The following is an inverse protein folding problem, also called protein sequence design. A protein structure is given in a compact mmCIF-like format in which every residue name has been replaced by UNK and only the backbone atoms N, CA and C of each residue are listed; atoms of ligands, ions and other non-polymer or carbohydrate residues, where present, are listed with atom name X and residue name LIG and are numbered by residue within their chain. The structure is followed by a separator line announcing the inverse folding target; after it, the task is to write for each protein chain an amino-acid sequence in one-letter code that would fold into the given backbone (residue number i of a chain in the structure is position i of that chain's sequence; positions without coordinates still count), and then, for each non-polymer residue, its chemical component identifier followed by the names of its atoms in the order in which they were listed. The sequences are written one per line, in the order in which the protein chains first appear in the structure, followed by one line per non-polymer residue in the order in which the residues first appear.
data_IF_375902024336
#
_entry.id   IF_375902024336
#
_cell.length_a   1.000
_cell.length_b   1.000
_cell.length_c   1.000
_cell.angle_alpha   90.00
_cell.angle_beta   90.00
_cell.angle_gamma   90.00
#
_symmetry.space_group_name_H-M   'P 1'
#
loop_
_entity.id
_entity.type
_entity.pdbx_description
1 polymer ?
#
# COMPACT_ATOMS: atom_id res chain seq x y z
N UNK A 1 4.58 1.24 -21.83
CA UNK A 1 5.35 1.13 -20.71
C UNK A 1 5.55 0.29 -19.53
N UNK A 2 7.04 -0.26 -19.07
CA UNK A 2 6.89 -0.44 -18.08
C UNK A 2 6.71 -0.22 -17.13
N UNK A 3 6.26 -0.86 -15.75
CA UNK A 3 5.64 -0.08 -14.22
C UNK A 3 6.73 0.37 -14.30
N UNK A 4 8.30 -0.14 -14.06
CA UNK A 4 9.27 0.55 -13.73
C UNK A 4 9.53 2.39 -13.92
N UNK A 5 9.37 2.21 -15.08
CA UNK A 5 9.39 3.53 -16.18
C UNK A 5 7.81 4.71 -15.59
N UNK A 6 7.28 4.06 -15.31
CA UNK A 6 5.85 4.40 -15.05
C UNK A 6 5.76 5.23 -14.15
N UNK A 7 6.68 3.90 -12.73
CA UNK A 7 6.52 4.65 -11.78
C UNK A 7 7.82 5.68 -11.25
N UNK A 8 8.85 6.45 -12.20
CA UNK A 8 9.77 6.93 -11.93
C UNK A 8 9.01 8.43 -12.49
N UNK A 9 8.57 8.07 -14.19
CA UNK A 9 7.99 8.95 -14.90
C UNK A 9 6.99 9.68 -13.77
N UNK A 10 6.72 11.39 -13.66
CA UNK A 10 5.58 12.02 -12.55
C UNK A 10 4.20 12.47 -13.82
N UNK A 11 4.85 12.52 -15.16
CA UNK A 11 3.85 13.23 -16.02
C UNK A 11 2.40 12.26 -16.23
N UNK A 12 3.02 10.97 -16.31
CA UNK A 12 2.21 10.08 -16.76
C UNK A 12 0.91 9.42 -15.32
N UNK A 13 -0.46 9.15 -15.17
CA UNK A 13 -1.12 8.71 -14.25
C UNK A 13 -0.07 7.28 -14.26
N UNK A 14 -0.55 6.30 -13.06
CA UNK A 14 -0.16 4.96 -12.74
C UNK A 14 -1.71 4.05 -11.67
N UNK A 15 -2.12 3.25 -12.40
CA UNK A 15 -3.58 2.78 -11.96
C UNK A 15 -2.92 1.32 -11.89
N UNK A 16 -3.37 1.29 -10.12
CA UNK A 16 -2.72 -0.20 -9.62
C UNK A 16 -4.01 -0.79 -8.88
N UNK A 17 -4.01 -2.17 -8.89
CA UNK A 17 -4.73 -2.89 -8.12
C UNK A 17 -4.16 -4.05 -7.02
N UNK A 18 -4.57 -3.56 -5.99
CA UNK A 18 -3.82 -3.97 -4.42
C UNK A 18 -5.07 -5.42 -4.06
N UNK A 19 -4.03 -6.19 -3.60
CA UNK A 19 -4.74 -7.82 -3.28
C UNK A 19 -3.55 -8.38 -2.14
N UNK A 20 -4.24 -9.12 -1.37
CA UNK A 20 -3.90 -9.79 -0.51
C UNK A 20 -3.72 -11.43 -0.24
N UNK A 21 -2.47 -12.23 -0.48
CA UNK A 21 -2.43 -13.61 -0.47
C UNK A 21 -3.38 -14.28 0.00
N UNK A 22 -3.65 -15.14 -0.91
CA UNK A 22 -4.53 -16.43 0.18
C UNK A 22 -4.08 -17.05 1.62
N UNK A 23 -5.18 -16.75 2.57
CA UNK A 23 -4.55 -16.98 3.78
C UNK A 23 -3.79 -18.47 4.43
N UNK A 24 -2.48 -18.41 5.30
CA UNK A 24 -2.08 -19.99 5.61
C UNK A 24 -2.51 -20.53 4.97
N UNK A 25 -2.24 -21.83 5.05
CA UNK A 25 -2.77 -23.64 4.93
C UNK A 25 -4.21 -23.14 3.48
N UNK A 26 -4.08 -22.41 3.06
CA UNK A 26 -4.81 -22.38 1.93
C UNK A 26 -3.71 -23.22 0.72
N UNK A 27 -4.55 -24.34 -0.22
CA UNK A 27 -4.19 -25.33 -0.79
C UNK A 27 -3.84 -25.16 -1.97
N UNK A 28 -2.75 -25.49 -2.54
CA UNK A 28 -2.46 -25.31 -4.40
C UNK A 28 -3.22 -24.41 -5.43
N UNK A 29 -4.54 -25.53 -5.05
CA UNK A 29 -5.73 -25.53 -5.98
C UNK A 29 -6.60 -24.15 -5.55
N UNK A 30 -6.57 -23.91 -4.20
CA UNK A 30 -7.78 -22.57 -4.06
C UNK A 30 -6.67 -21.09 -4.20
N UNK A 31 -5.28 -21.82 -4.57
CA UNK A 31 -4.50 -20.18 -4.54
C UNK A 31 -4.55 -20.01 -6.00
N UNK A 32 -4.45 -21.13 -6.67
CA UNK A 32 -4.69 -21.31 -8.09
C UNK A 32 -6.08 -20.62 -8.72
N UNK A 33 -7.05 -21.16 -7.97
CA UNK A 33 -8.42 -20.48 -7.93
C UNK A 33 -8.62 -18.92 -7.85
N UNK A 34 -8.27 -18.50 -6.76
CA UNK A 34 -8.29 -16.85 -6.57
C UNK A 34 -7.23 -16.20 -7.69
N UNK A 35 -6.20 -16.79 -7.59
CA UNK A 35 -5.49 -16.24 -8.86
C UNK A 35 -6.18 -15.81 -10.28
N UNK A 36 -6.72 -17.03 -10.59
CA UNK A 36 -7.82 -16.66 -12.09
C UNK A 36 -8.70 -16.06 -11.08
N UNK A 37 -10.05 -16.24 -10.94
CA UNK A 37 -10.73 -15.40 -10.13
C UNK A 37 -10.28 -13.57 -9.81
N UNK A 38 -8.97 -13.23 -9.84
CA UNK A 38 -8.26 -12.20 -9.88
C UNK A 38 -7.94 -11.22 -11.11
N UNK A 39 -7.35 -12.52 -12.16
CA UNK A 39 -6.90 -12.37 -13.36
C UNK A 39 -8.01 -12.11 -13.93
N UNK A 40 -8.93 -12.59 -14.26
CA UNK A 40 -10.58 -12.49 -15.00
C UNK A 40 -11.10 -11.08 -14.57
N UNK A 41 -11.19 -10.86 -13.42
CA UNK A 41 -11.58 -9.13 -12.67
C UNK A 41 -10.69 -8.12 -13.02
N UNK A 42 -9.50 -8.37 -13.19
CA UNK A 42 -8.30 -7.23 -13.50
C UNK A 42 -8.61 -6.94 -14.98
N UNK A 43 -8.90 -7.98 -15.71
CA UNK A 43 -8.29 -8.02 -17.36
C UNK A 43 -8.90 -6.80 -18.43
N UNK A 44 -10.78 -6.24 -17.72
CA UNK A 44 -11.35 -5.16 -18.35
C UNK A 44 -10.58 -3.86 -17.95
N UNK A 45 -9.84 -4.04 -17.29
CA UNK A 45 -9.08 -2.96 -16.39
C UNK A 45 -8.03 -2.36 -17.11
N UNK A 46 -7.98 -0.95 -17.53
CA UNK A 46 -6.62 -0.29 -17.83
C UNK A 46 -5.93 -0.23 -16.67
N UNK A 47 -4.82 -1.40 -16.06
CA UNK A 47 -4.11 -1.39 -14.85
C UNK A 47 -2.59 -1.84 -15.61
N UNK A 48 -1.46 -0.58 -14.81
CA UNK A 48 -0.11 -0.60 -14.83
C UNK A 48 0.21 -1.69 -14.22
N UNK A 49 -0.40 -2.29 -13.58
CA UNK A 49 0.60 -3.04 -12.19
C UNK A 49 -0.06 -4.02 -11.11
N UNK A 50 -0.05 -4.70 -10.32
CA UNK A 50 -0.40 -5.25 -9.01
C UNK A 50 0.45 -5.00 -7.80
N UNK A 51 -0.26 -4.37 -7.10
CA UNK A 51 0.20 -4.47 -5.48
C UNK A 51 -0.33 -5.91 -4.70
N UNK A 52 0.35 -6.69 -4.42
CA UNK A 52 0.37 -7.91 -3.39
C UNK A 52 1.19 -7.82 -1.90
N UNK A 53 0.15 -7.51 -1.03
CA UNK A 53 0.59 -7.16 -0.21
C UNK A 53 1.20 -8.29 1.20
N UNK A 54 2.37 -8.23 1.94
CA UNK A 54 2.80 -8.60 2.85
C UNK A 54 2.22 -8.24 4.32
N UNK A 55 1.02 -9.27 5.14
CA UNK A 55 0.27 -8.90 5.93
C UNK A 55 1.05 -9.71 7.31
N UNK A 56 1.65 -8.82 8.16
CA UNK A 56 2.16 -9.26 9.82
C UNK A 56 0.88 -9.41 10.75
N UNK A 57 1.64 -9.64 11.87
CA UNK A 57 0.65 -9.80 13.01
C UNK A 57 1.04 -8.14 13.87
N UNK A 58 0.44 -7.31 13.64
CA UNK A 58 0.65 -5.79 14.26
C UNK A 58 -0.04 -5.47 15.64
N UNK A 59 0.22 -6.46 16.25
CA UNK A 59 -0.49 -6.49 17.76
C UNK A 59 -0.36 -5.56 18.60
N UNK A 60 1.07 -5.51 18.77
CA UNK A 60 2.20 -4.57 19.23
C UNK A 60 2.08 -2.68 18.87
N UNK A 61 0.76 -2.13 18.03
CA UNK A 61 0.95 -1.34 17.25
C UNK A 61 -0.17 -0.47 18.17
N UNK A 62 -1.22 -0.45 18.93
CA UNK A 62 -1.96 -0.15 19.51
C UNK A 62 -2.50 -1.01 21.09
N UNK A 63 -2.75 -0.75 21.87
CA UNK A 63 -3.38 -1.09 23.04
C UNK A 63 -5.33 -1.55 23.17
N UNK A 64 -5.78 -1.03 21.46
CA UNK A 64 -7.00 -1.72 21.79
C UNK A 64 -6.62 -3.24 21.26
N UNK A 65 -7.73 -4.16 21.37
CA UNK A 65 -8.08 -5.23 20.73
C UNK A 65 -8.61 -5.28 19.36
N UNK A 66 -7.36 -6.19 18.75
CA UNK A 66 -7.54 -6.42 17.37
C UNK A 66 -9.47 -6.84 17.14
N UNK A 67 -10.04 -6.66 16.55
CA UNK A 67 -11.64 -7.02 15.84
C UNK A 67 -11.56 -8.85 15.71
N UNK A 68 -10.47 -8.95 14.54
CA UNK A 68 -10.43 -10.36 14.61
C UNK A 68 -8.99 -10.89 14.68
N UNK A 69 -9.16 -12.23 14.99
CA UNK A 69 -7.63 -13.23 14.95
C UNK A 69 -6.60 -12.62 13.94
N UNK A 70 -5.12 -12.67 13.91
CA UNK A 70 -4.05 -12.64 13.12
C UNK A 70 -4.21 -13.69 12.01
N UNK A 71 -4.85 -14.24 10.99
CA UNK A 71 -4.04 -15.32 9.99
C UNK A 71 -2.90 -14.75 9.57
N UNK A 72 -2.21 -15.41 8.70
CA UNK A 72 -0.97 -15.43 7.73
C UNK A 72 -1.88 -15.25 6.63
N UNK A 73 -0.87 -15.25 5.78
CA UNK A 73 -0.97 -15.18 4.43
C UNK A 73 -0.14 -16.24 4.15
N UNK A 74 0.00 -17.06 2.82
CA UNK A 74 1.16 -17.42 1.88
C UNK A 74 1.94 -16.56 1.23
N UNK A 75 3.46 -16.50 1.25
CA UNK A 75 4.80 -15.75 1.02
C UNK A 75 4.13 -14.58 -0.37
N UNK A 76 3.94 -13.78 -0.14
CA UNK A 76 3.39 -12.62 -1.35
C UNK A 76 4.18 -12.90 -2.40
N UNK A 77 5.86 -13.28 -2.27
CA UNK A 77 6.29 -13.56 -3.57
C UNK A 77 5.78 -14.31 -4.41
N UNK A 78 5.44 -16.13 -3.83
CA UNK A 78 4.91 -16.85 -4.68
C UNK A 78 4.00 -16.51 -5.06
N UNK A 79 3.00 -15.74 -4.56
CA UNK A 79 1.10 -15.63 -5.11
C UNK A 79 1.54 -14.41 -6.12
N UNK A 80 2.59 -13.06 -6.14
CA UNK A 80 2.90 -11.95 -6.67
C UNK A 80 4.18 -12.93 -8.65
N UNK A 81 4.30 -13.89 -8.51
CA UNK A 81 4.69 -14.62 -9.37
C UNK A 81 3.50 -14.98 -10.24
N UNK A 82 2.77 -15.96 -9.60
CA UNK A 82 1.41 -16.96 -10.03
C UNK A 82 0.93 -15.55 -10.68
N UNK A 83 0.27 -14.09 -10.20
CA UNK A 83 -0.17 -13.43 -10.69
C UNK A 83 0.01 -12.47 -11.84
N UNK A 84 1.90 -12.59 -12.06
CA UNK A 84 2.55 -12.15 -12.75
C UNK A 84 2.12 -13.05 -14.16
N UNK A 85 2.49 -14.26 -14.22
CA UNK A 85 2.05 -15.56 -15.29
C UNK A 85 0.56 -15.10 -15.26
N UNK A 86 -0.70 -15.02 -14.55
CA UNK A 86 -2.28 -15.06 -15.31
C UNK A 86 -2.32 -13.56 -15.53
N UNK A 87 -1.89 -12.46 -15.41
CA UNK A 87 -2.24 -11.26 -16.02
C UNK A 87 -1.14 -10.51 -16.80
N UNK A 88 -0.21 -10.99 -16.77
CA UNK A 88 0.53 -10.13 -17.85
C UNK A 88 0.92 -8.73 -17.03
N UNK A 89 0.53 -8.69 -15.59
CA UNK A 89 0.76 -7.22 -14.92
C UNK A 89 2.20 -7.10 -14.18
N UNK A 90 2.99 -6.51 -14.41
CA UNK A 90 3.94 -6.36 -13.03
C UNK A 90 3.63 -6.22 -11.31
N UNK A 91 3.98 -7.15 -10.64
CA UNK A 91 3.54 -7.17 -9.29
C UNK A 91 4.54 -6.13 -8.11
N UNK A 92 3.70 -5.05 -7.67
CA UNK A 92 4.58 -4.77 -6.44
C UNK A 92 4.63 -5.85 -5.30
N UNK A 93 5.63 -6.07 -4.89
CA UNK A 93 5.83 -7.07 -3.85
C UNK A 93 6.24 -6.62 -2.44
N UNK A 94 4.84 -6.28 -1.82
CA UNK A 94 5.43 -5.92 -0.64
C UNK A 94 6.12 -6.74 0.68
N UNK A 95 6.99 -6.24 1.08
CA UNK A 95 8.09 -6.78 2.28
C UNK A 95 7.64 -6.31 3.58
N UNK A 96 7.09 -6.47 5.07
CA UNK A 96 6.43 -6.60 6.05
C UNK A 96 7.79 -7.00 6.77
N UNK A 97 9.19 -6.47 7.22
CA UNK A 97 10.49 -6.92 7.97
C UNK A 97 10.04 -7.38 9.01
N UNK A 98 9.19 -6.84 9.97
CA UNK A 98 9.26 -7.85 11.49
C UNK A 98 10.43 -8.35 12.03
N UNK A 99 10.40 -9.22 12.52
CA UNK A 99 11.53 -10.01 13.13
C UNK A 99 13.01 -10.04 12.22
N UNK A 100 12.81 -9.03 10.94
CA UNK A 100 14.03 -10.17 10.07
C UNK A 100 14.92 -9.37 10.17
N UNK A 101 15.90 -9.92 10.64
CA UNK A 101 17.59 -9.54 10.91
C UNK A 101 18.74 -9.14 9.01
N UNK A 102 19.98 -8.77 9.05
CA UNK A 102 19.95 -8.19 7.62
C UNK A 102 20.53 -9.30 6.82
N UNK A 103 20.89 -10.64 6.76
CA UNK A 103 20.89 -12.00 5.96
C UNK A 103 20.02 -12.29 5.78
N UNK A 104 18.75 -12.60 6.07
CA UNK A 104 17.37 -13.23 6.01
C UNK A 104 16.82 -12.04 4.96
N UNK A 105 16.44 -10.64 5.47
CA UNK A 105 16.91 -9.82 4.19
C UNK A 105 17.27 -10.04 2.59
N UNK A 106 18.88 -10.08 3.03
CA UNK A 106 19.21 -10.32 1.44
C UNK A 106 19.05 -11.70 0.54
N UNK A 107 19.27 -12.59 1.40
CA UNK A 107 18.57 -13.73 0.90
C UNK A 107 17.09 -13.54 0.10
N UNK A 108 16.00 -12.94 0.98
CA UNK A 108 14.67 -12.81 0.62
C UNK A 108 15.36 -11.69 -0.68
N UNK A 109 15.73 -10.59 -1.04
CA UNK A 109 16.28 -9.95 -2.58
C UNK A 109 16.84 -11.12 -3.40
N UNK A 110 17.33 -12.08 -3.30
CA UNK A 110 18.18 -12.74 -3.83
C UNK A 110 17.32 -13.55 -5.02
N UNK A 111 16.16 -14.25 -3.62
CA UNK A 111 15.18 -14.96 -4.37
C UNK A 111 13.86 -13.98 -4.99
N UNK A 112 14.22 -12.97 -4.40
CA UNK A 112 13.09 -12.23 -5.54
C UNK A 112 13.40 -12.08 -7.04
N UNK A 113 14.80 -11.55 -6.73
CA UNK A 113 15.39 -11.35 -8.19
C UNK A 113 15.31 -12.78 -9.10
N UNK A 114 15.40 -13.82 -8.30
CA UNK A 114 15.60 -15.04 -9.23
C UNK A 114 14.15 -15.60 -9.83
N UNK A 115 13.07 -15.50 -8.77
CA UNK A 115 11.61 -15.33 -9.40
C UNK A 115 10.81 -13.71 -10.05
N UNK A 116 12.36 -12.87 -11.02
CA UNK A 116 12.11 -11.54 -11.39
C UNK A 116 10.73 -10.51 -10.78
N UNK A 117 10.96 -10.77 -8.87
CA UNK A 117 10.47 -10.02 -8.93
C UNK A 117 10.75 -8.46 -8.21
N UNK A 118 10.89 -7.66 -8.68
CA UNK A 118 12.14 -6.73 -8.86
C UNK A 118 11.42 -4.93 -8.82
N UNK A 119 10.36 -5.14 -8.44
CA UNK A 119 9.61 -3.72 -7.39
C UNK A 119 8.87 -4.19 -6.29
N UNK A 120 9.47 -3.25 -5.69
CA UNK A 120 9.30 -4.13 -3.90
C UNK A 120 8.72 -2.85 -3.21
N UNK A 121 7.93 -2.89 -1.90
CA UNK A 121 7.31 -1.87 -1.09
C UNK A 121 8.32 -2.52 0.07
N UNK A 122 8.49 -1.80 0.68
CA UNK A 122 9.59 -2.21 1.98
C UNK A 122 9.32 -0.90 2.99
N UNK A 123 8.35 -2.62 4.15
CA UNK A 123 7.36 -1.98 5.43
C UNK A 123 8.49 -1.95 6.61
N UNK A 124 8.36 -0.94 6.79
CA UNK A 124 9.17 -0.97 8.72
C UNK A 124 7.50 -1.17 9.58
N UNK A 125 8.43 -1.50 11.22
CA UNK A 125 7.42 -1.66 11.97
C UNK A 125 6.52 -0.73 12.73
N UNK A 126 5.52 -1.16 13.31
CA UNK A 126 4.31 -0.29 13.81
C UNK A 126 4.98 0.68 14.66
N UNK A 127 5.91 0.17 15.51
CA UNK A 127 6.24 0.19 17.06
C UNK A 127 7.24 1.12 17.05
N UNK A 128 7.41 2.52 17.81
CA UNK A 128 8.52 3.37 18.29
C UNK A 128 9.39 2.82 19.65
N UNK A 129 10.36 3.16 19.50
CA UNK A 129 11.41 2.83 21.02
C UNK A 129 11.59 1.00 20.82
N UNK A 130 11.25 0.27 20.14
CA UNK A 130 12.19 -1.32 20.30
C UNK A 130 13.40 -1.08 19.04
N UNK A 131 14.29 -1.81 19.46
CA UNK A 131 15.71 -1.80 18.82
C UNK A 131 15.06 -3.27 18.17
N UNK A 132 14.96 -2.98 16.63
CA UNK A 132 15.37 -4.31 15.44
C UNK A 132 16.29 -4.43 15.02
N UNK A 133 16.34 -5.99 14.48
CA UNK A 133 17.91 -6.45 13.97
C UNK A 133 18.05 -5.85 12.78
N UNK A 134 17.21 -5.14 11.98
CA UNK A 134 17.45 -4.95 10.85
C UNK A 134 16.60 -3.43 10.96
N UNK A 135 17.39 -1.91 10.90
CA UNK A 135 16.60 -0.28 10.43
C UNK A 135 15.90 -0.63 9.25
N UNK A 136 15.08 -0.14 9.19
CA UNK A 136 14.10 0.12 8.17
C UNK A 136 14.90 1.35 6.71
N UNK A 137 15.67 2.20 7.28
CA UNK A 137 16.67 2.68 6.37
C UNK A 137 17.89 1.73 5.64
N UNK A 138 18.63 1.04 6.45
CA UNK A 138 19.48 0.19 6.22
C UNK A 138 19.01 -0.83 5.20
N UNK A 139 17.68 -1.64 5.33
CA UNK A 139 17.11 -1.93 4.37
C UNK A 139 16.43 -1.32 3.10
N UNK A 140 16.33 -0.18 3.33
CA UNK A 140 15.76 0.24 1.73
C UNK A 140 17.15 0.07 0.86
N UNK A 141 18.48 0.88 1.75
CA UNK A 141 19.44 0.97 0.87
C UNK A 141 20.24 -0.40 0.30
N UNK A 142 20.37 -1.57 1.22
CA UNK A 142 20.28 -2.93 0.65
C UNK A 142 19.69 -3.12 -0.26
N UNK A 143 18.65 -2.98 -0.51
CA UNK A 143 17.36 -2.89 -1.56
C UNK A 143 18.10 -1.92 -2.83
N UNK A 144 18.27 -0.81 -2.70
CA UNK A 144 18.65 0.04 -3.73
C UNK A 144 19.76 -0.54 -4.45
N UNK A 145 20.34 -0.73 -3.88
CA UNK A 145 22.04 -0.66 -4.08
C UNK A 145 22.23 -2.25 -4.90
N UNK A 146 21.41 -2.96 -4.88
CA UNK A 146 21.35 -4.66 -4.65
C UNK A 146 21.69 -4.88 -6.74
N UNK A 147 22.51 -5.35 -7.04
CA UNK A 147 22.59 -5.46 -8.55
C UNK A 147 21.99 -6.29 -9.09
N UNK A 148 20.70 -6.54 -8.73
CA UNK A 148 19.34 -6.77 -9.54
C UNK A 148 18.84 -5.98 -9.94
N UNK A 149 19.04 -4.61 -9.55
CA UNK A 149 18.64 -3.23 -9.79
C UNK A 149 17.16 -3.12 -9.26
N UNK A 150 16.78 -2.93 -7.78
CA UNK A 150 15.49 -3.38 -7.51
C UNK A 150 14.75 -1.70 -7.43
N UNK A 151 13.43 -1.70 -8.01
CA UNK A 151 12.73 -0.40 -8.26
C UNK A 151 11.56 -0.73 -6.58
N UNK A 152 12.49 0.25 -5.58
CA UNK A 152 12.00 0.17 -4.12
C UNK A 152 11.41 1.26 -3.67
N UNK A 153 10.05 0.99 -2.86
CA UNK A 153 9.23 1.97 -2.60
C UNK A 153 8.86 1.75 -0.87
N UNK A 154 7.98 2.74 -0.50
CA UNK A 154 7.75 2.80 0.63
C UNK A 154 6.08 3.38 1.40
N UNK A 155 5.63 3.11 2.75
CA UNK A 155 4.48 3.17 2.79
C UNK A 155 4.35 4.60 3.03
N UNK A 156 3.30 5.17 2.86
CA UNK A 156 3.32 6.77 3.12
C UNK A 156 1.77 7.04 4.05
N UNK A 157 1.84 7.84 4.94
CA UNK A 157 0.80 7.32 5.62
C UNK A 157 0.47 9.10 6.31
N UNK A 158 -0.83 9.68 5.90
CA UNK A 158 -1.18 11.20 5.89
C UNK A 158 -1.66 11.33 7.63
N UNK A 159 -2.25 10.05 8.03
CA UNK A 159 -2.78 10.53 9.33
C UNK A 159 -1.96 10.80 10.36
N UNK A 160 -0.63 10.24 10.15
CA UNK A 160 0.63 10.42 10.98
C UNK A 160 1.33 11.70 10.87
N UNK A 161 0.82 12.48 9.49
CA UNK A 161 1.44 13.60 10.03
C UNK A 161 0.52 15.09 10.92
N UNK A 162 1.15 15.06 11.89
CA UNK A 162 0.93 15.88 12.58
C UNK A 162 1.68 17.29 13.40
N UNK A 163 1.50 17.96 13.85
CA UNK A 163 2.39 19.28 14.46
C UNK A 163 3.70 18.52 15.04
N UNK A 164 3.40 17.24 15.93
CA UNK A 164 4.92 16.75 16.69
C UNK A 164 5.33 15.58 15.74
N UNK A 165 4.33 15.66 14.62
CA UNK A 165 5.14 14.16 13.89
C UNK A 165 5.20 14.64 12.67
N UNK A 166 6.10 14.77 11.70
CA UNK A 166 6.52 15.18 10.47
C UNK A 166 6.67 13.90 9.37
N UNK A 167 5.91 13.14 8.98
CA UNK A 167 5.64 12.05 7.45
C UNK A 167 6.26 12.74 6.41
N UNK A 168 6.14 14.08 6.10
CA UNK A 168 6.88 14.53 5.00
C UNK A 168 8.11 14.29 5.42
N UNK A 169 8.44 14.81 6.60
CA UNK A 169 10.25 14.64 6.65
C UNK A 169 10.27 13.21 6.65
N UNK A 170 9.70 11.97 6.85
CA UNK A 170 10.07 10.44 6.71
C UNK A 170 10.14 10.02 5.19
N UNK A 171 9.21 10.83 4.36
CA UNK A 171 9.09 10.32 3.13
C UNK A 171 10.01 11.01 2.24
N UNK A 172 10.90 12.44 2.85
CA UNK A 172 11.96 12.47 2.36
C UNK A 172 13.23 11.71 2.91
N UNK A 173 13.53 11.39 3.89
CA UNK A 173 14.27 10.58 4.18
C UNK A 173 14.31 9.15 3.80
N UNK A 174 13.27 8.76 3.58
CA UNK A 174 12.74 7.30 2.58
C UNK A 174 13.59 7.80 1.42
N UNK A 175 13.18 8.61 0.56
CA UNK A 175 14.17 9.03 -0.78
C UNK A 175 15.10 9.05 -0.62
N UNK A 176 15.83 9.67 -0.05
CA UNK A 176 17.30 9.62 0.13
C UNK A 176 17.84 8.39 0.38
N UNK A 177 17.21 7.46 1.01
CA UNK A 177 17.59 6.13 1.19
C UNK A 177 17.59 5.07 -0.30
N UNK A 178 16.80 5.70 -1.22
CA UNK A 178 16.34 4.95 -2.47
C UNK A 178 15.44 4.72 -2.43
N UNK A 179 14.13 5.21 -1.82
CA UNK A 179 12.96 4.39 -2.10
C UNK A 179 12.44 5.65 -3.47
N UNK A 180 12.31 5.08 -4.65
CA UNK A 180 11.51 5.33 -5.51
C UNK A 180 10.20 5.66 -5.82
N UNK A 181 9.43 5.48 -5.05
CA UNK A 181 8.05 5.62 -4.88
C UNK A 181 7.32 5.72 -3.60
N UNK A 182 6.45 6.20 -3.63
CA UNK A 182 5.23 5.43 -2.18
C UNK A 182 4.12 4.92 -2.96
N UNK A 183 3.57 4.26 -1.61
CA UNK A 183 2.12 3.91 -1.82
C UNK A 183 1.78 4.14 -0.07
N UNK A 184 0.58 5.16 -0.60
CA UNK A 184 -0.16 5.51 0.60
C UNK A 184 -0.95 4.62 1.60
N UNK A 185 -1.24 4.58 2.75
CA UNK A 185 -2.41 4.15 3.38
C UNK A 185 -3.66 4.32 3.03
N UNK A 186 -5.00 4.11 3.17
CA UNK A 186 -6.01 4.24 2.23
C UNK A 186 -6.46 5.38 3.19
N UNK A 187 -6.79 6.15 2.14
CA UNK A 187 -7.40 7.54 2.38
C UNK A 187 -8.88 7.77 2.54
N UNK A 188 -9.32 8.09 3.38
CA UNK A 188 -10.95 8.52 3.77
C UNK A 188 -11.06 10.14 3.43
N UNK A 189 -10.16 10.74 4.39
CA UNK A 189 -10.28 11.94 4.63
C UNK A 189 -9.19 12.58 3.55
N UNK A 190 -9.36 13.90 2.98
CA UNK A 190 -8.94 14.63 1.89
C UNK A 190 -7.83 15.30 2.84
N UNK A 191 -8.29 16.28 3.61
CA UNK A 191 -7.16 17.40 4.06
C UNK A 191 -5.79 16.68 4.48
N UNK A 192 -5.51 15.91 5.42
CA UNK A 192 -4.45 15.35 6.15
C UNK A 192 -3.65 14.68 5.01
N UNK A 193 -4.37 14.50 3.80
CA UNK A 193 -3.32 13.98 3.01
C UNK A 193 -3.13 15.57 2.05
N UNK A 194 -3.43 16.15 1.70
CA UNK A 194 -3.48 17.30 1.08
C UNK A 194 -2.29 18.03 1.54
N UNK A 195 -2.35 18.66 3.01
CA UNK A 195 -1.34 18.71 4.26
C UNK A 195 -0.17 17.94 3.87
N UNK A 196 0.57 16.62 3.99
CA UNK A 196 1.86 15.74 3.68
C UNK A 196 2.16 16.26 2.63
N UNK A 197 1.15 15.96 1.35
CA UNK A 197 1.55 16.73 0.00
C UNK A 197 2.33 18.04 0.05
N UNK A 198 1.66 18.85 0.14
CA UNK A 198 2.24 20.25 0.26
C UNK A 198 3.87 20.49 1.13
N UNK A 199 3.40 19.54 2.40
CA UNK A 199 5.03 20.26 3.40
C UNK A 199 5.85 18.78 2.55
N UNK A 200 5.54 17.75 1.77
CA UNK A 200 6.76 17.05 1.45
C UNK A 200 7.20 17.40 -0.34
N UNK A 201 6.61 18.49 -0.57
CA UNK A 201 6.60 19.29 -1.73
C UNK A 201 7.75 20.46 -1.18
N UNK A 202 7.23 21.46 0.03
CA UNK A 202 8.17 22.29 0.57
C UNK A 202 9.72 21.79 0.79
N UNK A 203 9.47 20.37 1.80
CA UNK A 203 10.85 19.98 2.30
C UNK A 203 11.61 18.98 0.90
N UNK A 204 11.02 19.11 0.07
CA UNK A 204 11.98 18.51 -0.99
C UNK A 204 12.52 18.90 -1.86
N UNK A 205 12.30 20.34 -1.67
CA UNK A 205 12.28 21.57 -2.92
C UNK A 205 13.16 22.17 -1.66
N UNK A 206 13.10 22.74 0.36
CA UNK A 206 14.56 23.04 0.33
C UNK A 206 15.52 22.25 0.85
N UNK A 207 15.47 20.55 0.77
CA UNK A 207 16.62 19.89 0.44
C UNK A 207 17.54 20.05 -1.00
N UNK A 208 16.87 20.49 -2.20
CA UNK A 208 17.25 20.00 -2.93
C UNK A 208 17.32 19.27 -3.73
N UNK A 209 16.08 18.18 -3.68
CA UNK A 209 15.49 16.55 -3.80
C UNK A 209 14.48 16.80 -4.85
N UNK A 210 14.62 16.33 -5.66
CA UNK A 210 13.39 15.76 -6.63
C UNK A 210 12.56 14.94 -6.10
N UNK A 211 11.20 15.03 -5.88
CA UNK A 211 10.35 14.49 -5.39
C UNK A 211 10.01 13.07 -5.85
N UNK A 212 10.05 12.04 -5.03
CA UNK A 212 8.96 11.21 -5.67
C UNK A 212 7.49 10.44 -5.30
N UNK A 213 7.44 9.92 -6.59
CA UNK A 213 5.82 9.66 -7.01
C UNK A 213 5.19 9.34 -5.24
N UNK A 214 4.11 9.80 -5.46
CA UNK A 214 2.81 8.69 -4.18
C UNK A 214 1.94 8.64 -4.97
N UNK A 215 1.93 6.83 -4.74
CA UNK A 215 0.20 6.62 -5.58
C UNK A 215 -0.57 6.47 -4.38
N UNK A 216 -1.76 7.09 -4.33
CA UNK A 216 -3.02 7.09 -3.16
C UNK A 216 -3.61 5.89 -3.12
N UNK A 217 -3.97 5.11 -2.28
CA UNK A 217 -4.44 3.54 -2.06
C UNK A 217 -6.35 3.97 -1.52
N UNK A 218 -6.94 3.70 -2.25
CA UNK A 218 -8.83 4.15 -2.07
C UNK A 218 -9.27 2.57 -2.04
N UNK A 219 -9.78 2.17 -0.73
CA UNK A 219 -10.37 0.89 -0.47
C UNK A 219 -12.04 1.03 0.39
N UNK A 220 -12.87 0.32 -0.79
CA UNK A 220 -14.33 0.67 -0.12
C UNK A 220 -14.40 -0.44 0.73
N UNK A 221 -15.65 0.55 1.47
CA UNK A 221 -15.67 -0.52 2.71
C UNK A 221 -17.28 -0.40 3.22
N UNK A 222 -18.06 -1.43 2.90
CA UNK A 222 -18.93 -1.63 2.82
C UNK A 222 -19.96 -2.69 4.14
N UNK A 223 -19.04 -2.83 5.65
CA UNK A 223 -19.60 -3.71 6.73
C UNK A 223 -18.76 -2.75 7.68
N UNK A 224 -19.79 -2.33 8.76
CA UNK A 224 -19.12 -1.77 9.78
C UNK A 224 -17.56 -2.78 10.45
N UNK A 225 -17.73 -3.98 10.25
CA UNK A 225 -16.99 -4.88 10.82
C UNK A 225 -15.78 -4.95 9.86
N UNK A 226 -15.49 -3.95 8.23
CA UNK A 226 -14.33 -3.87 7.98
C UNK A 226 -14.06 -2.29 8.33
N UNK A 227 -14.61 -1.43 8.62
CA UNK A 227 -14.81 -0.61 9.39
C UNK A 227 -13.87 -0.56 10.70
N UNK A 228 -14.17 -1.35 11.38
CA UNK A 228 -14.00 -1.39 12.90
C UNK A 228 -12.18 -1.64 12.26
N UNK A 229 -11.90 -2.86 11.51
CA UNK A 229 -10.58 -3.02 10.93
C UNK A 229 -9.80 -1.79 10.20
N UNK A 230 -10.24 -1.34 9.63
CA UNK A 230 -9.55 -0.11 8.93
C UNK A 230 -9.39 1.12 10.22
N UNK A 231 -10.18 1.04 11.38
CA UNK A 231 -9.72 1.70 12.55
C UNK A 231 -8.82 1.38 12.94
N UNK A 232 -8.80 0.03 13.39
CA UNK A 232 -7.73 -0.95 13.85
C UNK A 232 -6.60 -1.04 13.79
N UNK A 233 -6.06 -0.37 12.03
CA UNK A 233 -5.14 -0.11 11.03
C UNK A 233 -4.68 1.42 11.17
N UNK A 234 -5.44 2.13 12.24
CA UNK A 234 -5.04 3.88 12.60
C UNK A 234 -5.64 4.01 11.25
N UNK A 235 -6.21 3.96 10.26
CA UNK A 235 -7.45 4.93 9.04
C UNK A 235 -7.86 5.56 9.75
N UNK A 236 -7.80 7.27 9.35
CA UNK A 236 -8.57 8.05 10.29
C UNK A 236 -10.18 8.20 9.18
N UNK A 237 -11.16 8.47 9.34
CA UNK A 237 -12.45 8.37 8.72
C UNK A 237 -13.34 9.25 9.36
N UNK A 238 -13.42 10.44 8.05
CA UNK A 238 -14.03 11.43 8.39
C UNK A 238 -15.76 10.98 8.98
N UNK A 239 -16.54 11.29 10.22
CA UNK A 239 -17.44 11.34 10.60
C UNK A 239 -18.75 11.48 9.84
N UNK A 240 -18.64 12.44 8.26
CA UNK A 240 -19.28 12.26 7.37
C UNK A 240 -19.26 11.22 6.47
N UNK A 241 -18.21 10.87 5.64
CA UNK A 241 -17.70 9.42 5.35
C UNK A 241 -18.46 8.45 5.83
N UNK A 242 -18.09 8.48 7.29
CA UNK A 242 -18.91 6.89 7.77
C UNK A 242 -20.05 6.62 7.84
N UNK A 243 -21.07 7.88 8.10
CA UNK A 243 -22.04 8.22 7.96
C UNK A 243 -22.89 7.54 6.66
N UNK A 244 -22.10 8.44 5.06
CA UNK A 244 -22.09 8.19 3.96
C UNK A 244 -22.11 6.61 3.91
N UNK A 245 -21.13 5.76 4.36
CA UNK A 245 -20.82 4.25 4.19
C UNK A 245 -21.75 3.64 4.94
N UNK A 246 -22.24 4.18 6.17
CA UNK A 246 -23.36 3.40 6.79
C UNK A 246 -24.80 3.61 7.12
N UNK A 247 -24.97 4.76 6.72
CA UNK A 247 -26.38 5.47 6.05
C UNK A 247 -27.01 5.20 4.94
N UNK A 248 -26.14 4.47 4.11
CA UNK A 248 -27.05 4.11 2.98
C UNK A 248 -27.78 3.01 3.49
N UNK A 249 -29.28 3.37 3.77
CA UNK A 249 -30.35 2.84 4.03
C UNK A 249 -30.97 1.94 2.91
N UNK A 250 -29.94 0.39 2.08
CA UNK A 250 -30.40 0.01 1.77
C UNK A 250 -29.25 -1.75 2.30
N UNK A 251 -30.00 -2.18 2.99
CA UNK A 251 -30.10 -3.99 2.89
C UNK A 251 -29.02 -4.73 3.41
N UNK A 252 -28.86 -4.86 5.00
CA UNK A 252 -28.18 -6.27 5.21
C UNK A 252 -29.64 -7.13 4.49
N UNK A 253 -29.01 -7.96 3.49
CA UNK A 253 -29.46 -8.83 2.91
C UNK A 253 -30.48 -8.49 1.51
N UNK A 254 -29.97 -7.62 0.38
CA UNK A 254 -30.66 -7.96 -1.12
C UNK A 254 -29.35 -7.52 -1.94
N UNK A 255 -28.94 -8.85 -2.57
CA UNK A 255 -28.63 -8.99 -3.83
C UNK A 255 -26.84 -8.77 -3.80
N UNK A 256 -26.08 -9.95 -3.55
CA UNK A 256 -24.45 -9.84 -4.24
C UNK A 256 -23.98 -9.54 -5.53
N UNK A 257 -24.50 -7.81 -6.61
CA UNK A 257 -24.59 -8.02 -7.56
C UNK A 257 -23.93 -7.28 -7.70
N UNK A 258 -23.69 -5.83 -6.98
CA UNK A 258 -23.33 -4.56 -6.85
C UNK A 258 -22.10 -4.61 -5.94
N UNK A 259 -20.92 -4.28 -5.94
CA UNK A 259 -20.00 -4.20 -5.07
C UNK A 259 -19.76 -2.96 -5.07
N UNK A 260 -20.91 -2.02 -4.09
CA UNK A 260 -20.69 -0.86 -3.70
C UNK A 260 -20.29 0.25 -4.51
N UNK A 261 -21.68 1.16 -5.73
CA UNK A 261 -21.42 1.83 -6.24
C UNK A 261 -21.06 3.60 -5.50
N UNK A 262 -21.66 3.87 -4.33
CA UNK A 262 -21.28 4.85 -3.61
C UNK A 262 -20.09 4.83 -2.84
N UNK A 263 -19.89 4.17 -2.60
CA UNK A 263 -18.24 3.76 -2.11
C UNK A 263 -17.27 3.73 -3.09
N UNK A 264 -17.07 3.75 -4.41
CA UNK A 264 -16.71 3.71 -5.21
C UNK A 264 -16.52 5.28 -6.00
N UNK A 265 -17.70 5.90 -5.87
CA UNK A 265 -17.83 7.11 -5.82
C UNK A 265 -17.63 8.01 -5.45
N UNK A 266 -17.65 7.77 -3.79
CA UNK A 266 -16.75 8.62 -2.42
C UNK A 266 -15.31 8.90 -2.91
N UNK A 267 -14.89 7.33 -2.92
CA UNK A 267 -13.42 7.12 -3.62
C UNK A 267 -13.09 8.24 -4.55
N UNK A 268 -13.50 7.95 -5.75
CA UNK A 268 -13.62 9.15 -7.06
C UNK A 268 -13.84 10.17 -6.68
N UNK A 269 -14.75 10.98 -5.68
CA UNK A 269 -15.34 12.19 -5.33
C UNK A 269 -13.93 12.78 -4.17
N UNK A 270 -13.44 12.28 -3.65
CA UNK A 270 -12.24 12.03 -2.98
C UNK A 270 -10.62 12.44 -3.61
N UNK A 271 -10.93 11.53 -4.38
CA UNK A 271 -9.81 11.52 -5.82
C UNK A 271 -9.97 12.88 -6.65
N UNK A 272 -11.03 13.59 -6.77
CA UNK A 272 -11.63 14.79 -7.35
C UNK A 272 -11.03 15.84 -6.43
N UNK A 273 -11.58 16.02 -5.28
CA UNK A 273 -11.07 16.97 -4.66
C UNK A 273 -10.00 16.99 -3.92
N UNK A 274 -8.90 16.46 -4.44
CA UNK A 274 -7.61 15.98 -4.02
C UNK A 274 -6.82 16.66 -5.41
N UNK A 275 -7.53 16.05 -6.92
CA UNK A 275 -6.93 16.77 -7.62
C UNK A 275 -7.04 18.40 -7.90
N UNK A 276 -8.48 18.96 -7.58
CA UNK A 276 -8.64 20.03 -7.43
C UNK A 276 -7.44 21.24 -6.52
N UNK A 277 -7.45 21.12 -5.55
CA UNK A 277 -6.26 21.62 -4.21
C UNK A 277 -5.21 21.62 -4.62
N UNK A 278 -4.82 20.06 -5.82
CA UNK A 278 -3.62 20.37 -6.00
C UNK A 278 -3.22 20.81 -7.50
N UNK A 279 -4.16 21.05 -8.50
CA UNK A 279 -3.86 21.76 -9.50
C UNK A 279 -4.41 23.68 -9.03
N UNK A 280 -4.78 23.96 -7.84
CA UNK A 280 -5.06 25.61 -7.49
C UNK A 280 -3.58 26.05 -7.11
N UNK A 281 -2.49 25.79 -8.19
CA UNK A 281 -1.27 26.98 -8.17
C UNK A 281 -1.14 27.56 -9.44
#
# INVERSE_FOLDING_TARGET
MDLRARLADRREPVFLYGTTPPRSGATAAQVNEAAEKLAARVRPLALDGLVVYDIQDESGRTSQPRPFPFIGTVDPRRYAALLRERTGLTPITYKALGGMAEAPWQAWLVESAQADLRVVSVVGRPTSGVRYPLALARAVRLAAEHPARFTVGGVAIAERHTEERSEAARLLAKAVEGCAYFISQTVYHAAPTQRLLREYLRDCRGAGIAPRRIVLTFAPCGREKTLAFLRWLGVNIAPETERELLGAAIGVNVESVSINRDEIDASIDLCHALREVMSAR
#
